data_IF_347758191684
#
_entry.id   IF_347758191684
#
_cell.length_a   1.000
_cell.length_b   1.000
_cell.length_c   1.000
_cell.angle_alpha   90.00
_cell.angle_beta   90.00
_cell.angle_gamma   90.00
#
_symmetry.space_group_name_H-M   'P 1'
#
loop_
_entity.id
_entity.type
_entity.pdbx_description
1 polymer ?
#
# COMPACT_ATOMS: atom_id res chain seq x y z
N UNK A 1 19.79 -26.71 -23.52
CA UNK A 1 20.04 -25.89 -23.00
C UNK A 1 18.84 -25.28 -22.32
N UNK A 2 18.98 -25.77 -20.64
CA UNK A 2 18.39 -25.04 -19.68
C UNK A 2 18.50 -23.67 -18.88
N UNK A 3 17.62 -22.72 -19.52
CA UNK A 3 17.66 -21.68 -19.22
C UNK A 3 17.50 -21.40 -17.65
N UNK A 4 18.54 -21.31 -16.91
CA UNK A 4 18.36 -20.81 -15.32
C UNK A 4 17.53 -19.60 -15.19
N UNK A 5 16.46 -19.58 -14.84
CA UNK A 5 15.45 -18.45 -14.21
C UNK A 5 16.37 -17.93 -13.18
N UNK A 6 16.88 -17.38 -13.68
CA UNK A 6 17.38 -16.04 -12.74
C UNK A 6 16.26 -15.10 -11.84
N UNK A 7 16.29 -16.35 -10.64
CA UNK A 7 15.72 -15.87 -9.47
C UNK A 7 15.61 -14.19 -9.16
N UNK A 8 15.30 -13.06 -9.87
CA UNK A 8 15.45 -11.58 -9.09
C UNK A 8 15.76 -11.51 -7.86
N UNK A 9 16.58 -11.45 -7.07
CA UNK A 9 16.11 -10.95 -5.87
C UNK A 9 15.78 -9.47 -5.74
N UNK A 10 14.93 -8.32 -4.87
CA UNK A 10 14.62 -7.37 -5.58
C UNK A 10 15.25 -6.86 -4.37
N UNK A 11 15.82 -5.70 -4.82
CA UNK A 11 16.06 -4.84 -3.23
C UNK A 11 15.05 -4.11 -2.87
N UNK A 12 14.67 -3.65 -1.68
CA UNK A 12 14.03 -2.63 -1.30
C UNK A 12 13.94 -1.37 -2.11
N UNK A 13 12.82 -0.70 -2.26
CA UNK A 13 12.90 0.51 -2.65
C UNK A 13 13.97 1.58 -2.07
N UNK A 14 14.60 1.37 -1.09
CA UNK A 14 15.59 2.08 -0.43
C UNK A 14 17.53 0.72 -0.63
N UNK A 15 17.45 0.06 -1.19
CA UNK A 15 18.32 -0.52 -1.51
C UNK A 15 18.70 -1.56 -0.90
N UNK A 16 17.83 -1.78 0.11
CA UNK A 16 18.36 -3.14 1.09
C UNK A 16 18.03 -4.65 0.33
N UNK A 17 18.74 -5.94 0.95
CA UNK A 17 18.64 -6.64 0.92
C UNK A 17 17.30 -7.45 1.10
N UNK A 18 17.22 -7.20 2.56
CA UNK A 18 16.14 -7.70 3.40
C UNK A 18 14.96 -6.91 3.79
N UNK A 19 14.01 -7.42 2.99
CA UNK A 19 11.89 -6.82 3.29
C UNK A 19 11.73 -6.79 4.73
N UNK A 20 11.35 -5.13 4.88
CA UNK A 20 10.90 -5.73 6.83
C UNK A 20 9.34 -6.38 6.41
N UNK A 21 9.03 -7.17 7.23
CA UNK A 21 7.45 -7.66 7.45
C UNK A 21 6.59 -6.07 7.30
N UNK A 22 6.87 -5.46 7.98
CA UNK A 22 6.15 -3.99 7.81
C UNK A 22 6.32 -3.42 6.25
N UNK A 23 6.55 -3.74 5.92
CA UNK A 23 7.10 -2.44 4.53
C UNK A 23 6.03 -3.38 3.51
N UNK A 24 6.26 -4.83 3.78
CA UNK A 24 5.27 -5.74 3.08
C UNK A 24 4.12 -5.56 3.50
N UNK A 25 3.57 -5.98 5.00
CA UNK A 25 2.10 -5.33 5.01
C UNK A 25 1.68 -3.89 4.41
N UNK A 26 2.62 -3.03 4.19
CA UNK A 26 1.58 -1.75 4.13
C UNK A 26 1.56 -1.68 2.39
N UNK A 27 2.45 -2.70 1.89
CA UNK A 27 2.25 -2.66 0.09
C UNK A 27 1.12 -3.35 0.49
N UNK A 28 1.00 -4.75 0.64
CA UNK A 28 -0.35 -5.60 1.01
C UNK A 28 -1.71 -4.65 0.51
N UNK A 29 -1.94 -3.65 2.08
CA UNK A 29 -2.79 -2.96 2.13
C UNK A 29 -3.13 -1.77 1.29
N UNK A 30 -2.00 -1.75 0.62
CA UNK A 30 -2.72 -0.24 -0.25
C UNK A 30 -3.26 -0.26 -1.82
N UNK A 31 -4.54 0.06 -1.17
CA UNK A 31 -5.90 0.12 -2.21
C UNK A 31 -5.52 0.42 -3.45
N UNK A 32 -4.35 1.17 -4.23
CA UNK A 32 -3.97 1.93 -5.34
C UNK A 32 -3.59 0.35 -5.95
N UNK A 33 -2.94 -0.70 -5.23
CA UNK A 33 -2.88 -1.78 -6.63
C UNK A 33 -4.45 -2.63 -6.40
N UNK A 34 -5.44 -1.86 -6.39
CA UNK A 34 -7.13 -2.89 -7.03
C UNK A 34 -7.18 -1.22 -7.43
N UNK A 35 -6.67 -0.48 -7.77
CA UNK A 35 -7.46 0.92 -8.55
C UNK A 35 -7.84 2.07 -8.08
N UNK A 36 -8.26 1.48 -7.04
CA UNK A 36 -8.60 2.44 -6.10
C UNK A 36 -7.97 3.93 -5.60
N UNK A 37 -8.21 4.96 -5.05
CA UNK A 37 -7.46 6.01 -4.49
C UNK A 37 -8.05 6.63 -3.16
N UNK A 38 -7.47 7.13 -2.40
CA UNK A 38 -7.92 7.08 -1.02
C UNK A 38 -7.56 8.42 -1.13
N UNK A 39 -7.58 9.61 -1.07
CA UNK A 39 -7.43 11.11 -1.44
C UNK A 39 -7.43 11.78 0.10
N UNK A 40 -6.66 12.59 0.35
CA UNK A 40 -6.32 13.23 1.43
C UNK A 40 -6.37 12.35 3.11
N UNK A 41 -5.57 11.45 3.00
CA UNK A 41 -5.15 10.79 3.58
C UNK A 41 -3.82 11.17 4.71
N UNK A 42 -3.66 12.69 4.32
CA UNK A 42 -3.03 13.76 5.52
C UNK A 42 -3.29 14.89 4.73
N UNK A 43 -2.98 16.25 5.69
CA UNK A 43 -3.14 17.18 5.65
C UNK A 43 -1.97 18.29 6.20
N UNK A 44 -1.83 19.54 5.37
CA UNK A 44 -0.96 20.30 6.45
C UNK A 44 -2.10 21.22 7.41
N UNK A 45 -1.53 21.39 8.36
CA UNK A 45 -2.13 21.54 9.75
C UNK A 45 -1.82 23.28 9.65
N UNK A 46 -0.54 23.70 9.47
CA UNK A 46 -0.03 24.76 9.65
C UNK A 46 0.73 25.18 8.50
N UNK A 47 0.51 26.61 7.41
CA UNK A 47 1.08 26.73 6.19
C UNK A 47 2.30 27.39 6.69
N UNK A 48 3.06 27.69 8.10
CA UNK A 48 4.04 28.48 8.11
C UNK A 48 5.19 27.45 8.25
N UNK A 49 4.82 26.85 8.91
CA UNK A 49 6.06 25.20 9.53
C UNK A 49 5.51 24.43 8.62
N UNK A 50 4.42 24.00 7.51
CA UNK A 50 4.35 22.94 6.78
C UNK A 50 4.10 21.61 7.64
N UNK A 51 3.63 21.78 8.43
CA UNK A 51 3.56 20.08 9.40
C UNK A 51 2.33 19.56 8.61
N UNK A 52 2.62 17.85 8.45
CA UNK A 52 1.73 17.34 7.84
C UNK A 52 1.11 16.14 8.92
N UNK A 53 0.25 16.10 8.95
CA UNK A 53 -0.95 15.58 10.37
C UNK A 53 -1.42 14.70 8.92
N UNK A 54 -1.43 13.39 9.65
CA UNK A 54 -2.90 12.38 9.13
C UNK A 54 -4.04 13.01 9.45
N UNK A 55 -4.93 12.70 8.56
CA UNK A 55 -6.45 13.22 8.28
C UNK A 55 -6.80 11.64 9.43
N UNK A 56 -7.37 12.36 10.43
CA UNK A 56 -8.41 11.25 11.26
C UNK A 56 -9.98 11.66 11.42
N UNK A 57 -10.15 12.74 10.35
CA UNK A 57 -11.48 13.28 10.42
C UNK A 57 -12.05 14.60 10.46
N UNK A 58 -10.58 15.37 10.85
CA UNK A 58 -10.21 16.91 10.63
C UNK A 58 -10.84 17.32 9.24
N UNK A 59 -10.51 16.82 7.91
CA UNK A 59 -11.13 17.59 6.90
C UNK A 59 -11.82 16.48 6.14
N UNK A 60 -12.60 16.58 5.39
CA UNK A 60 -13.07 15.51 4.32
C UNK A 60 -12.01 14.27 3.61
N UNK A 61 -12.44 13.41 3.37
CA UNK A 61 -11.42 12.35 2.65
C UNK A 61 -12.61 11.26 1.94
N UNK A 62 -12.14 11.89 1.02
CA UNK A 62 -12.57 10.96 -1.01
C UNK A 62 -12.08 9.85 -0.81
N UNK A 63 -13.21 8.50 -1.02
CA UNK A 63 -12.56 7.38 -1.90
C UNK A 63 -13.11 7.21 -2.79
N UNK A 64 -12.08 7.19 -3.89
CA UNK A 64 -12.38 7.10 -5.55
C UNK A 64 -12.06 5.65 -5.68
N UNK A 65 -13.36 4.57 -6.34
CA UNK A 65 -12.62 3.40 -7.50
C UNK A 65 -12.82 3.34 -8.49
N UNK A 66 -11.75 2.70 -8.77
CA UNK A 66 -11.75 2.88 -10.33
C UNK A 66 -10.87 4.12 -11.01
N UNK A 67 -9.74 4.54 -10.42
CA UNK A 67 -9.12 5.63 -10.30
C UNK A 67 -8.36 5.43 -11.26
N UNK A 68 -7.29 4.06 -11.47
CA UNK A 68 -6.44 3.97 -12.44
C UNK A 68 -6.57 2.40 -12.30
N UNK A 69 -5.94 1.78 -13.87
CA UNK A 69 -5.90 0.57 -14.18
C UNK A 69 -5.16 -0.17 -12.83
N UNK A 70 -5.87 -1.51 -12.47
CA UNK A 70 -5.65 -1.93 -11.23
C UNK A 70 -4.59 -3.17 -11.59
N UNK A 71 -3.66 -3.37 -10.50
CA UNK A 71 -1.98 -4.05 -10.84
C UNK A 71 -2.88 -5.57 -10.34
N UNK A 72 -3.37 -5.65 -9.60
CA UNK A 72 -4.47 -6.78 -8.87
C UNK A 72 -6.03 -6.72 -9.48
N UNK A 73 -6.46 -7.95 -9.38
CA UNK A 73 -7.96 -8.04 -9.08
C UNK A 73 -8.26 -7.29 -7.99
N UNK A 74 -9.38 -6.56 -7.58
CA UNK A 74 -10.17 -6.90 -6.34
C UNK A 74 -10.11 -7.42 -5.32
N UNK A 75 -10.74 -8.57 -6.29
CA UNK A 75 -11.07 -9.98 -5.49
C UNK A 75 -9.83 -10.78 -4.70
N UNK A 76 -8.50 -10.33 -5.32
CA UNK A 76 -7.51 -10.95 -5.11
C UNK A 76 -6.84 -10.30 -3.98
N UNK A 77 -6.91 -8.96 -4.08
CA UNK A 77 -6.80 -7.72 -3.04
C UNK A 77 -7.74 -7.93 -1.26
N UNK A 78 -8.91 -8.44 -1.81
CA UNK A 78 -9.82 -8.81 -1.08
C UNK A 78 -9.32 -9.81 -0.20
N UNK A 79 -9.11 -10.76 -0.84
CA UNK A 79 -8.76 -12.36 -0.04
C UNK A 79 -7.18 -12.14 0.67
N UNK A 80 -6.19 -11.18 0.08
CA UNK A 80 -5.03 -11.03 1.29
C UNK A 80 -5.67 -10.19 2.15
N UNK A 81 -5.92 -9.46 2.39
CA UNK A 81 -6.73 -8.83 3.40
C UNK A 81 -7.19 -9.65 4.11
N UNK A 82 -8.07 -10.35 3.90
CA UNK A 82 -8.84 -11.71 4.84
C UNK A 82 -7.67 -12.62 5.60
N UNK A 83 -6.96 -12.92 4.43
CA UNK A 83 -5.52 -13.48 5.61
C UNK A 83 -4.94 -13.08 6.06
N UNK A 84 -4.25 -11.64 5.76
CA UNK A 84 -3.74 -10.40 7.01
C UNK A 84 -4.52 -10.29 8.24
N UNK A 85 -5.46 -9.93 7.99
CA UNK A 85 -7.16 -10.02 9.54
C UNK A 85 -6.39 -11.63 10.35
N UNK A 86 -6.51 -12.90 9.80
CA UNK A 86 -6.91 -14.03 10.24
C UNK A 86 -5.03 -14.22 11.21
N UNK A 87 -4.31 -13.94 10.10
CA UNK A 87 -2.65 -13.93 10.96
C UNK A 87 -2.67 -12.61 11.74
N UNK A 88 -3.55 -12.00 12.31
CA UNK A 88 -3.42 -10.75 13.12
C UNK A 88 -3.96 -11.33 14.56
N UNK A 89 -5.31 -11.82 14.19
CA UNK A 89 -6.04 -13.02 15.41
C UNK A 89 -5.50 -14.21 16.23
N UNK A 90 -4.18 -14.50 15.67
CA UNK A 90 -3.69 -15.91 15.70
C UNK A 90 -2.31 -15.23 16.51
#
# INVERSE_FOLDING_TARGET
MPSTLKIIQPLTPGGKKKWSARTVAAILSNEKYKGDALLQKSFTVDFLTKEKKKNEGEIPQYYVTGNHEAIISPSTFDRVQRLLERRKAG
#
